data_IF_414850449531
#
_entry.id   IF_414850449531
#
_cell.length_a   1.000
_cell.length_b   1.000
_cell.length_c   1.000
_cell.angle_alpha   90.00
_cell.angle_beta   90.00
_cell.angle_gamma   90.00
#
_symmetry.space_group_name_H-M   'P 1'
#
loop_
_entity.id
_entity.type
_entity.pdbx_description
1 polymer ?
#
# COMPACT_ATOMS: atom_id res chain seq x y z
N UNK A 1 -18.98 3.60 -11.96
CA UNK A 1 -19.77 5.14 -12.30
C UNK A 1 -19.54 6.22 -11.97
N UNK A 2 -18.96 6.24 -10.41
CA UNK A 2 -18.56 7.28 -9.64
C UNK A 2 -17.24 8.09 -9.99
N UNK A 3 -16.28 7.24 -11.11
CA UNK A 3 -15.48 8.05 -11.99
C UNK A 3 -15.83 8.85 -12.73
N UNK A 4 -17.12 8.74 -13.27
CA UNK A 4 -17.49 9.36 -14.59
C UNK A 4 -18.32 10.70 -13.41
N UNK A 5 -18.72 10.51 -12.66
CA UNK A 5 -19.25 11.73 -11.97
C UNK A 5 -18.21 12.23 -11.26
N UNK A 6 -17.69 12.36 -10.82
CA UNK A 6 -16.38 12.96 -10.35
C UNK A 6 -15.38 13.65 -11.03
N UNK A 7 -15.43 13.20 -12.77
CA UNK A 7 -14.45 13.83 -13.24
C UNK A 7 -13.06 13.49 -13.38
N UNK A 8 -12.72 12.00 -12.38
CA UNK A 8 -11.79 11.85 -12.30
C UNK A 8 -11.43 10.45 -13.20
N UNK A 9 -9.53 10.24 -13.10
CA UNK A 9 -9.53 9.45 -13.92
C UNK A 9 -9.42 7.76 -13.78
N UNK A 10 -10.57 6.71 -14.71
CA UNK A 10 -10.58 5.42 -14.20
C UNK A 10 -9.17 4.78 -12.98
N UNK A 11 -8.40 5.01 -13.12
CA UNK A 11 -6.44 5.06 -12.60
C UNK A 11 -6.79 5.43 -11.14
N UNK A 12 -7.10 7.08 -10.87
CA UNK A 12 -7.06 7.64 -9.81
C UNK A 12 -8.25 7.35 -9.14
N UNK A 13 -9.20 6.77 -9.54
CA UNK A 13 -10.24 6.29 -8.67
C UNK A 13 -9.91 4.79 -7.90
N UNK A 14 -9.76 4.08 -8.99
CA UNK A 14 -8.97 2.27 -8.25
C UNK A 14 -8.06 2.84 -7.00
N UNK A 15 -6.94 3.54 -7.70
CA UNK A 15 -5.89 3.41 -6.45
C UNK A 15 -6.50 4.44 -5.25
N UNK A 16 -7.49 5.15 -5.44
CA UNK A 16 -7.93 6.11 -4.14
C UNK A 16 -9.41 5.13 -2.99
N UNK A 17 -10.54 5.37 -4.08
CA UNK A 17 -11.62 4.99 -3.41
C UNK A 17 -12.12 3.58 -3.64
N UNK A 18 -11.21 2.56 -4.66
CA UNK A 18 -11.51 1.62 -4.37
C UNK A 18 -10.66 1.25 -3.15
N UNK A 19 -9.26 1.11 -3.22
CA UNK A 19 -8.17 0.99 -2.10
C UNK A 19 -8.42 1.35 -0.72
N UNK A 20 -9.35 2.58 -0.67
CA UNK A 20 -10.07 2.87 0.99
C UNK A 20 -10.89 2.09 0.90
N UNK A 21 -12.07 1.89 0.30
CA UNK A 21 -12.77 0.73 0.44
C UNK A 21 -12.75 -0.77 0.88
N UNK A 22 -11.80 -0.98 0.30
CA UNK A 22 -10.90 -2.39 1.35
C UNK A 22 -10.35 -2.40 2.25
N UNK A 23 -9.59 -1.09 1.95
CA UNK A 23 -8.61 -1.15 3.36
C UNK A 23 -9.39 -0.81 4.94
N UNK A 24 -10.51 -0.04 4.69
CA UNK A 24 -10.60 0.50 5.72
C UNK A 24 -11.44 -0.42 6.92
N UNK A 25 -12.28 -1.49 6.43
CA UNK A 25 -12.87 -1.99 7.00
C UNK A 25 -11.92 -3.25 7.31
N UNK A 26 -10.90 -3.91 6.49
CA UNK A 26 -9.77 -4.68 7.18
C UNK A 26 -8.51 -3.96 8.38
N UNK A 27 -8.81 -2.64 8.25
CA UNK A 27 -8.01 -2.02 9.43
C UNK A 27 -8.88 -1.79 10.66
N UNK A 28 -9.98 -2.05 9.89
CA UNK A 28 -10.96 -2.09 11.71
C UNK A 28 -11.03 -3.38 12.17
N UNK A 29 -11.12 -4.42 11.48
CA UNK A 29 -10.87 -5.81 11.92
C UNK A 29 -9.54 -5.86 12.62
N UNK A 30 -8.80 -5.15 11.85
CA UNK A 30 -7.31 -5.93 12.46
C UNK A 30 -7.27 -4.69 14.03
N UNK A 31 -7.22 -3.45 14.11
CA UNK A 31 -7.23 -2.65 15.10
C UNK A 31 -8.65 -3.94 16.09
N UNK A 32 -9.41 -4.23 15.98
CA UNK A 32 -10.49 -4.90 17.09
C UNK A 32 -9.63 -6.45 17.53
N UNK A 33 -9.35 -6.74 16.29
CA UNK A 33 -8.72 -8.26 16.84
C UNK A 33 -7.09 -7.85 17.64
N UNK A 34 -6.69 -6.94 17.77
CA UNK A 34 -5.27 -6.49 18.24
C UNK A 34 -5.68 -5.81 19.74
N UNK A 35 -7.20 -5.83 20.05
CA UNK A 35 -7.48 -5.08 21.09
C UNK A 35 -8.12 -6.10 21.98
N UNK A 36 -8.65 -7.01 21.26
CA UNK A 36 -9.74 -8.08 22.60
C UNK A 36 -9.13 -9.23 22.46
N UNK A 37 -7.82 -9.62 21.52
CA UNK A 37 -6.83 -10.74 22.09
C UNK A 37 -5.58 -10.48 22.88
N UNK A 38 -5.24 -10.81 23.35
CA UNK A 38 -3.91 -10.99 24.53
C UNK A 38 -2.44 -11.06 23.39
N UNK A 39 -2.05 -11.72 22.04
CA UNK A 39 -1.70 -11.61 21.40
C UNK A 39 -1.80 -11.01 20.07
N UNK A 40 -1.10 -10.15 19.13
CA UNK A 40 -1.02 -9.54 18.09
C UNK A 40 -1.09 -10.69 16.86
N UNK A 41 -1.26 -11.81 17.13
CA UNK A 41 -0.93 -12.90 16.00
C UNK A 41 -2.11 -13.11 15.25
N UNK A 42 -3.53 -12.55 15.70
CA UNK A 42 -4.97 -12.58 14.84
C UNK A 42 -4.64 -11.84 13.96
N UNK A 43 -4.15 -10.12 14.38
CA UNK A 43 -4.30 -8.89 13.79
C UNK A 43 -3.32 -9.16 12.93
N UNK A 44 -2.36 -9.83 13.01
CA UNK A 44 -1.32 -10.00 11.79
C UNK A 44 -1.62 -11.05 10.57
N UNK A 45 -2.46 -12.12 11.13
CA UNK A 45 -2.70 -12.96 10.15
C UNK A 45 -4.45 -12.21 9.62
N UNK A 46 -5.13 -11.17 9.99
CA UNK A 46 -5.72 -10.24 9.04
C UNK A 46 -5.33 -9.82 8.88
N UNK A 47 -4.36 -8.80 8.67
CA UNK A 47 -3.96 -7.87 7.84
C UNK A 47 -3.14 -8.49 6.47
N UNK A 48 -2.36 -9.31 6.79
CA UNK A 48 -1.02 -10.44 5.56
C UNK A 48 -2.17 -11.53 5.02
N UNK A 49 -3.55 -11.72 5.40
CA UNK A 49 -4.85 -12.85 4.60
C UNK A 49 -5.38 -11.84 3.71
N UNK A 50 -5.95 -10.96 4.32
CA UNK A 50 -6.76 -9.41 3.71
C UNK A 50 -5.97 -9.22 2.21
N UNK A 51 -4.86 -8.79 2.74
CA UNK A 51 -3.71 -7.86 1.45
C UNK A 51 -3.64 -9.24 0.50
N UNK A 52 -3.47 -10.26 1.27
CA UNK A 52 -3.24 -11.66 0.29
C UNK A 52 -4.61 -11.80 -1.03
N UNK A 53 -5.99 -11.62 -0.24
CA UNK A 53 -7.00 -11.93 -0.64
C UNK A 53 -7.09 -11.11 -2.36
N UNK A 54 -6.57 -9.80 -1.27
CA UNK A 54 -7.06 -8.40 -2.52
C UNK A 54 -5.85 -8.34 -3.33
N UNK A 55 -4.18 -8.73 -3.62
CA UNK A 55 -3.93 -8.83 -4.53
C UNK A 55 -4.13 -10.01 -5.74
N UNK A 56 -4.37 -11.45 -5.33
CA UNK A 56 -4.80 -12.73 -5.63
C UNK A 56 -6.06 -12.63 -6.24
N UNK A 57 -6.76 -12.23 -5.60
CA UNK A 57 -8.55 -12.67 -6.39
C UNK A 57 -8.57 -10.65 -7.09
N UNK A 58 -7.75 -9.68 -6.80
CA UNK A 58 -8.51 -8.29 -7.32
C UNK A 58 -7.77 -8.27 -8.13
N UNK A 59 -6.46 -8.31 -8.37
CA UNK A 59 -5.27 -8.40 -9.45
C UNK A 59 -5.55 -9.66 -10.58
N UNK A 60 -5.17 -10.79 -10.26
CA UNK A 60 -4.84 -12.09 -10.47
C UNK A 60 -6.22 -12.87 -11.25
N UNK A 61 -7.33 -12.72 -10.94
CA UNK A 61 -8.56 -13.04 -11.37
C UNK A 61 -9.01 -12.33 -12.51
N UNK A 62 -8.98 -11.21 -12.60
CA UNK A 62 -8.90 -10.44 -14.09
C UNK A 62 -7.90 -10.18 -14.86
N UNK A 63 -6.91 -10.43 -14.30
CA UNK A 63 -5.90 -10.98 -15.44
C UNK A 63 -5.87 -12.61 -15.74
N UNK A 64 -6.43 -13.29 -15.64
CA UNK A 64 -6.51 -14.33 -15.56
C UNK A 64 -8.04 -14.74 -16.67
N UNK A 65 -8.75 -14.30 -16.60
CA UNK A 65 -9.80 -13.89 -17.02
C UNK A 65 -9.65 -13.35 -18.80
N UNK A 66 -9.28 -12.28 -18.09
CA UNK A 66 -9.06 -11.81 -19.73
C UNK A 66 -7.81 -12.42 -20.85
N UNK A 67 -6.96 -13.25 -19.90
CA UNK A 67 -5.66 -13.99 -20.82
C UNK A 67 -6.80 -15.04 -21.39
N UNK A 68 -7.76 -15.62 -20.71
CA UNK A 68 -8.68 -16.37 -21.43
C UNK A 68 -9.42 -16.24 -22.65
N UNK A 69 -10.11 -15.44 -22.41
CA UNK A 69 -11.00 -14.34 -23.37
C UNK A 69 -9.83 -14.12 -24.93
N UNK A 70 -8.78 -13.48 -24.47
CA UNK A 70 -7.76 -13.20 -25.64
C UNK A 70 -7.39 -14.55 -26.05
N UNK A 71 -7.31 -15.54 -25.56
CA UNK A 71 -7.15 -16.72 -26.36
C UNK A 71 -8.30 -17.44 -27.04
N UNK A 72 -9.39 -17.33 -26.30
CA UNK A 72 -10.51 -17.67 -27.45
C UNK A 72 -10.61 -17.05 -28.49
N UNK A 73 -10.75 -15.89 -28.56
CA UNK A 73 -10.77 -14.82 -29.61
C UNK A 73 -9.39 -15.01 -30.53
N UNK A 74 -8.55 -15.96 -30.56
CA UNK A 74 -7.48 -16.12 -31.12
C UNK A 74 -6.42 -14.91 -31.53
N UNK A 75 -6.64 -14.03 -30.22
CA UNK A 75 -5.65 -12.22 -30.27
C UNK A 75 -4.56 -12.83 -29.28
N UNK A 76 -3.30 -11.89 -29.54
CA UNK A 76 -2.31 -12.15 -28.40
C UNK A 76 -2.66 -10.79 -27.60
N UNK A 77 -2.59 -11.32 -26.39
CA UNK A 77 -3.08 -11.11 -25.37
C UNK A 77 -1.99 -10.30 -24.90
N UNK A 78 -1.92 -8.95 -25.00
CA UNK A 78 -1.05 -7.69 -24.73
C UNK A 78 -1.37 -6.59 -23.91
N UNK A 79 -0.38 -6.40 -22.48
CA UNK A 79 -0.83 -5.55 -21.70
C UNK A 79 0.33 -4.96 -21.26
N UNK A 80 0.30 -3.83 -20.94
CA UNK A 80 1.20 -2.42 -20.76
C UNK A 80 1.90 -2.69 -19.36
N UNK A 81 2.87 -3.43 -19.50
CA UNK A 81 3.47 -3.25 -17.75
C UNK A 81 3.93 -2.20 -16.88
N UNK A 82 4.42 -1.20 -17.89
CA UNK A 82 5.08 0.11 -17.84
C UNK A 82 4.43 0.70 -16.30
N UNK A 83 3.06 0.88 -16.41
CA UNK A 83 2.21 1.49 -15.46
C UNK A 83 2.51 1.07 -14.19
N UNK A 84 2.71 -0.61 -13.79
CA UNK A 84 2.26 -1.43 -12.90
C UNK A 84 3.54 -1.61 -12.27
N UNK A 85 4.79 -1.52 -13.28
CA UNK A 85 6.40 -1.73 -12.86
C UNK A 85 5.98 -0.23 -12.10
N UNK A 86 5.85 1.13 -12.57
CA UNK A 86 5.94 2.50 -11.84
C UNK A 86 5.32 2.01 -10.24
N UNK A 87 4.47 1.70 -10.25
CA UNK A 87 3.76 1.73 -9.16
C UNK A 87 4.25 1.03 -7.88
N UNK A 88 4.29 -0.56 -8.49
CA UNK A 88 5.17 -1.48 -7.52
C UNK A 88 6.46 -0.99 -6.91
N UNK A 89 7.36 -0.30 -7.85
CA UNK A 89 8.64 0.17 -7.24
C UNK A 89 8.36 1.69 -6.53
N UNK A 90 7.44 2.68 -6.52
CA UNK A 90 7.08 3.59 -5.74
C UNK A 90 6.86 2.70 -4.49
N UNK A 91 5.69 1.65 -4.78
CA UNK A 91 4.83 1.14 -3.07
C UNK A 91 6.65 0.72 -2.38
N UNK A 92 7.10 -0.41 -3.18
CA UNK A 92 8.15 -1.22 -2.67
C UNK A 92 9.21 -0.02 -2.04
N UNK A 93 9.59 1.33 -2.48
CA UNK A 93 10.57 2.35 -1.95
C UNK A 93 9.91 2.67 -0.75
N UNK A 94 8.45 3.35 -0.48
CA UNK A 94 7.45 4.12 0.36
C UNK A 94 7.41 2.68 2.07
N UNK A 95 7.23 1.31 1.28
CA UNK A 95 7.21 0.24 2.08
C UNK A 95 8.39 0.56 3.16
N UNK A 96 9.40 0.60 2.32
CA UNK A 96 10.99 0.26 3.00
C UNK A 96 11.53 1.76 3.77
N UNK A 97 10.71 2.44 3.42
CA UNK A 97 11.03 3.66 4.22
C UNK A 97 9.82 3.58 5.51
N UNK A 98 8.62 3.48 5.61
CA UNK A 98 7.71 3.24 6.24
C UNK A 98 8.15 1.99 7.61
N UNK A 99 8.99 0.59 7.00
CA UNK A 99 9.49 0.23 7.76
C UNK A 99 11.04 0.38 8.68
N UNK A 100 11.56 1.20 7.40
CA UNK A 100 12.87 1.92 8.19
C UNK A 100 12.55 2.99 9.38
N UNK A 101 11.22 3.59 9.45
CA UNK A 101 10.54 4.66 10.16
C UNK A 101 10.51 3.66 11.29
N UNK A 102 9.55 2.39 11.24
CA UNK A 102 9.18 1.70 12.14
C UNK A 102 10.56 0.57 13.05
N UNK A 103 11.58 0.25 12.29
CA UNK A 103 12.53 -0.07 12.64
C UNK A 103 13.19 0.85 13.95
N UNK A 104 13.70 2.44 13.09
CA UNK A 104 14.16 3.02 13.35
C UNK A 104 13.35 3.09 14.81
N UNK A 105 12.34 3.47 14.70
CA UNK A 105 11.37 3.45 16.63
C UNK A 105 11.74 2.30 17.51
N UNK A 106 11.96 0.99 16.72
CA UNK A 106 12.33 -0.23 17.68
C UNK A 106 13.94 -0.02 18.36
N UNK A 107 14.77 0.57 17.30
CA UNK A 107 15.83 1.24 17.75
C UNK A 107 16.51 2.24 18.20
N UNK A 108 15.30 3.40 18.32
CA UNK A 108 15.28 4.47 19.00
C UNK A 108 14.88 4.37 20.37
N UNK A 109 15.36 3.56 21.28
CA UNK A 109 15.54 3.23 22.71
C UNK A 109 16.30 4.42 23.72
N UNK A 110 17.29 5.42 23.09
CA UNK A 110 18.13 5.94 23.68
C UNK A 110 18.20 7.72 23.91
N UNK A 111 17.19 8.38 22.51
CA UNK A 111 17.27 9.65 22.58
C UNK A 111 15.44 10.40 22.24
N UNK A 112 14.24 9.87 23.02
CA UNK A 112 13.30 10.84 23.28
C UNK A 112 13.15 11.59 25.08
N UNK A 113 14.13 12.62 24.67
CA UNK A 113 14.01 13.26 25.96
C UNK A 113 12.99 14.03 26.00
N UNK A 114 11.63 13.31 26.87
CA UNK A 114 10.74 13.59 27.52
C UNK A 114 11.12 14.73 28.97
N UNK A 115 11.19 15.76 29.17
CA UNK A 115 11.09 16.14 30.26
C UNK A 115 9.53 15.92 31.11
N UNK A 116 9.83 15.40 31.90
CA UNK A 116 8.84 14.80 33.42
C UNK A 116 9.53 14.12 34.17
N UNK A 117 10.47 14.93 35.15
CA UNK A 117 11.49 13.93 36.35
C UNK A 117 10.05 13.64 37.20
N UNK A 118 9.47 11.70 36.84
CA UNK A 118 9.71 10.93 38.00
C UNK A 118 9.21 9.71 37.62
N UNK A 119 10.00 8.83 38.28
CA UNK A 119 9.86 7.40 37.66
C UNK A 119 10.49 6.24 36.72
N UNK A 120 11.74 6.76 36.84
CA UNK A 120 12.51 5.74 36.04
C UNK A 120 12.43 4.16 36.83
N UNK A 121 11.00 3.05 35.77
CA UNK A 121 11.51 2.02 35.90
C UNK A 121 10.32 1.93 34.86
N UNK A 122 10.75 1.24 33.60
CA UNK A 122 10.06 -0.12 32.81
C UNK A 122 10.68 -0.57 31.67
N UNK A 123 11.53 -1.33 31.92
CA UNK A 123 12.32 -1.94 30.56
C UNK A 123 11.08 -2.92 30.07
N UNK A 124 11.38 -3.13 28.80
CA UNK A 124 9.88 -4.06 28.10
C UNK A 124 8.62 -3.39 28.00
N UNK A 125 8.69 -3.09 26.46
CA UNK A 125 8.26 -3.62 25.72
C UNK A 125 7.88 -2.55 24.23
N UNK A 126 9.02 -2.63 23.43
CA UNK A 126 8.88 -1.45 22.37
C UNK A 126 7.91 -2.20 21.38
N UNK A 127 6.80 -3.61 21.00
CA UNK A 127 6.32 -4.19 19.81
C UNK A 127 5.05 -3.92 19.90
N UNK A 128 4.28 -2.99 21.13
CA UNK A 128 3.16 -2.72 21.04
C UNK A 128 2.41 -1.56 21.87
N UNK A 129 2.94 -1.41 22.86
CA UNK A 129 3.07 -0.22 23.68
C UNK A 129 3.91 0.81 24.31
N UNK A 130 4.22 1.39 23.56
CA UNK A 130 5.58 2.46 23.82
C UNK A 130 4.70 3.64 23.71
N UNK A 131 4.93 4.98 24.28
CA UNK A 131 4.65 6.25 24.85
C UNK A 131 3.56 6.73 23.27
N UNK A 132 2.54 6.99 24.09
CA UNK A 132 1.47 7.40 23.26
C UNK A 132 2.03 8.93 22.01
N UNK A 133 2.95 9.40 22.74
CA UNK A 133 3.59 10.51 21.49
C UNK A 133 3.74 10.00 20.17
N UNK A 134 4.59 9.28 20.82
CA UNK A 134 5.88 8.30 19.46
C UNK A 134 4.85 7.88 18.70
N UNK A 135 4.01 6.86 19.11
CA UNK A 135 3.03 6.15 18.49
C UNK A 135 1.87 6.87 17.60
N UNK A 136 1.32 8.05 17.35
CA UNK A 136 1.02 9.12 16.73
C UNK A 136 1.77 9.65 15.67
N UNK A 137 3.22 9.88 16.17
CA UNK A 137 4.15 10.78 15.30
C UNK A 137 4.65 9.80 14.26
N UNK A 138 4.90 8.55 14.36
CA UNK A 138 5.19 7.22 13.61
C UNK A 138 3.73 7.22 12.66
N UNK A 139 2.14 6.87 13.51
CA UNK A 139 1.64 6.35 13.02
C UNK A 139 1.19 7.83 11.74
N UNK A 140 1.09 9.13 11.84
CA UNK A 140 1.17 9.99 11.44
C UNK A 140 2.06 10.33 10.19
N UNK A 141 3.39 9.53 10.38
CA UNK A 141 4.48 9.62 9.05
C UNK A 141 3.65 8.58 8.36
N UNK A 142 3.49 7.03 8.73
CA UNK A 142 3.13 6.12 7.52
C UNK A 142 2.29 6.87 7.18
N UNK A 143 1.19 7.58 7.38
CA UNK A 143 -0.20 8.14 6.90
C UNK A 143 0.56 9.14 5.56
N UNK A 144 0.96 10.06 6.01
CA UNK A 144 1.79 11.08 5.28
C UNK A 144 2.50 10.27 4.14
N UNK A 145 2.85 9.30 4.23
CA UNK A 145 3.71 8.64 3.32
C UNK A 145 2.97 7.75 2.01
N UNK A 146 1.76 7.34 2.77
CA UNK A 146 0.69 6.78 2.01
C UNK A 146 -0.11 8.09 0.73
N UNK A 147 0.11 9.20 2.10
CA UNK A 147 -0.89 10.57 0.93
C UNK A 147 0.24 10.97 -0.11
N UNK A 148 1.18 10.65 0.20
CA UNK A 148 2.65 10.95 -0.96
C UNK A 148 2.56 9.89 -2.01
N UNK A 149 2.50 8.64 -1.99
CA UNK A 149 2.20 7.82 -2.74
C UNK A 149 1.02 7.81 -3.70
N UNK A 150 -0.01 8.33 -2.84
CA UNK A 150 -1.25 7.99 -3.89
C UNK A 150 -1.31 9.48 -4.44
N UNK A 151 -0.77 10.91 -4.17
CA UNK A 151 -0.68 11.87 -4.79
C UNK A 151 0.36 11.48 -5.92
N UNK A 152 1.89 11.05 -5.96
CA UNK A 152 2.08 10.75 -6.98
C UNK A 152 1.95 9.95 -8.17
N UNK A 153 1.32 9.05 -7.50
CA UNK A 153 0.48 8.03 -8.49
C UNK A 153 -0.97 8.97 -9.64
N UNK A 154 -1.58 9.95 -8.68
CA UNK A 154 -2.08 10.53 -9.26
C UNK A 154 -1.83 11.41 -10.53
N UNK A 155 -0.70 12.08 -9.78
CA UNK A 155 0.23 13.42 -10.99
C UNK A 155 0.34 12.33 -11.93
N UNK A 156 0.80 11.52 -11.77
CA UNK A 156 1.21 10.18 -12.79
C UNK A 156 0.36 10.05 -13.47
N UNK A 157 -0.74 9.79 -13.26
CA UNK A 157 -1.94 9.42 -14.07
C UNK A 157 -2.39 10.20 -14.99
N UNK A 158 -2.41 11.58 -14.62
CA UNK A 158 -2.84 12.97 -15.56
C UNK A 158 -1.41 13.25 -16.38
N UNK A 159 -0.64 12.06 -16.13
CA UNK A 159 0.89 13.01 -17.23
C UNK A 159 1.58 14.26 -17.09
N UNK A 160 1.06 14.48 -15.13
CA UNK A 160 2.09 15.88 -15.09
C UNK A 160 3.10 15.65 -15.01
N UNK A 161 3.48 14.31 -14.35
CA UNK A 161 4.82 13.97 -14.19
C UNK A 161 5.78 12.70 -15.22
N UNK A 162 6.38 13.24 -15.50
CA UNK A 162 7.54 11.78 -16.18
C UNK A 162 8.53 11.30 -15.40
N UNK A 163 8.44 10.35 -15.42
CA UNK A 163 10.23 9.66 -15.41
C UNK A 163 10.43 8.44 -16.23
N UNK A 164 11.69 9.06 -17.39
CA UNK A 164 12.07 7.42 -18.12
C UNK A 164 12.33 6.53 -17.49
N UNK A 165 11.63 5.23 -17.19
CA UNK A 165 11.96 4.41 -16.53
C UNK A 165 11.96 3.52 -17.23
N UNK A 166 13.59 3.00 -17.68
CA UNK A 166 13.26 2.17 -19.02
C UNK A 166 12.97 0.64 -18.57
N UNK A 167 11.55 0.43 -18.54
CA UNK A 167 10.94 -0.96 -18.19
C UNK A 167 10.89 -1.79 -19.38
N UNK A 168 11.31 -3.05 -19.70
CA UNK A 168 11.26 -3.94 -20.75
C UNK A 168 9.80 -3.52 -21.24
N UNK A 169 9.80 -3.01 -22.00
CA UNK A 169 7.80 -3.21 -22.77
C UNK A 169 8.03 -4.46 -23.32
N UNK A 170 6.68 -5.04 -22.57
CA UNK A 170 6.65 -6.02 -23.39
C UNK A 170 5.80 -5.93 -25.28
N UNK A 171 7.09 -6.30 -26.05
CA UNK A 171 6.92 -6.17 -27.65
C UNK A 171 5.55 -6.82 -28.01
N UNK A 172 4.13 -6.25 -27.65
CA UNK A 172 3.28 -6.45 -28.64
C UNK A 172 3.14 -5.95 -30.03
N UNK A 173 3.85 -6.56 -30.82
CA UNK A 173 3.89 -6.27 -32.18
C UNK A 173 2.82 -5.74 -32.76
N UNK A 174 2.43 -4.42 -33.19
CA UNK A 174 1.48 -4.60 -34.39
C UNK A 174 1.31 -5.28 -35.17
N UNK A 175 1.15 -6.81 -35.24
CA UNK A 175 0.95 -7.48 -36.66
C UNK A 175 -0.33 -6.60 -36.98
N UNK A 176 -0.85 -5.85 -37.55
CA UNK A 176 -1.85 -5.27 -38.27
C UNK A 176 -1.61 -4.41 -39.15
N UNK A 177 -0.96 -4.33 -39.94
CA UNK A 177 -1.27 -4.12 -41.71
C UNK A 177 -0.17 -5.06 -42.52
#
# INVERSE_FOLDING_TARGET
MLGCVAALKTAVTGITLVAIGTSLPDAFASRTAARLDDSADNSIGNITGSNSVNVFLGLGVPWVISAIDATLRGKQFCVSTSGVCEASMLFLGMALLCLGNLICRRKVRVLSFCPQPLLFFQVFAGELGGPVCSKWISGLGCITLWIIYVLVLSLRAYDIIGWNIIVPQSSCGTTGK
#
